data_IF_008934193988
#
_entry.id   IF_008934193988
#
_cell.length_a   1.000
_cell.length_b   1.000
_cell.length_c   1.000
_cell.angle_alpha   90.00
_cell.angle_beta   90.00
_cell.angle_gamma   90.00
#
_symmetry.space_group_name_H-M   'P 1'
#
loop_
_entity.id
_entity.type
_entity.pdbx_description
1 polymer ?
#
# COMPACT_ATOMS: atom_id res chain seq x y z
N UNK A 1 8.35 15.76 -10.55
CA UNK A 1 7.38 14.77 -9.61
C UNK A 1 6.73 13.36 -10.33
N UNK A 2 7.78 12.38 -9.42
CA UNK A 2 7.76 11.00 -10.09
C UNK A 2 6.63 10.70 -9.36
N UNK A 3 5.72 9.63 -10.41
CA UNK A 3 4.20 8.80 -10.02
C UNK A 3 4.84 7.94 -9.99
N UNK A 4 4.57 6.72 -8.74
CA UNK A 4 4.54 5.24 -9.20
C UNK A 4 3.64 4.41 -8.31
N UNK A 5 3.26 3.25 -9.22
CA UNK A 5 2.50 2.06 -8.73
C UNK A 5 3.28 1.50 -7.70
N UNK A 6 2.50 0.96 -6.93
CA UNK A 6 3.62 -0.11 -5.89
C UNK A 6 2.28 -1.23 -5.81
N UNK A 7 2.16 -2.25 -5.97
CA UNK A 7 1.69 -3.39 -5.51
C UNK A 7 2.04 -4.28 -4.48
N UNK A 8 0.94 -4.47 -3.39
CA UNK A 8 1.25 -5.44 -2.46
C UNK A 8 0.38 -6.53 -2.62
N UNK A 9 0.87 -7.99 -2.31
CA UNK A 9 0.64 -9.34 -2.15
C UNK A 9 -0.20 -8.97 -0.53
N UNK A 10 -1.00 -9.80 -0.46
CA UNK A 10 -1.62 -9.44 0.83
C UNK A 10 -2.45 -10.69 1.31
N UNK A 11 -2.58 -11.69 2.20
CA UNK A 11 -4.10 -12.18 2.80
C UNK A 11 -5.17 -11.69 2.72
N UNK A 12 -6.32 -12.25 1.99
CA UNK A 12 -7.47 -11.69 2.40
C UNK A 12 -8.25 -11.99 3.43
N UNK A 13 -7.73 -10.99 4.40
CA UNK A 13 -8.41 -11.40 5.50
C UNK A 13 -8.67 -9.80 6.51
N UNK A 14 -9.83 -9.37 7.22
CA UNK A 14 -10.04 -8.16 7.83
C UNK A 14 -8.80 -7.52 7.94
N UNK A 15 -8.93 -6.18 7.80
CA UNK A 15 -8.12 -5.26 8.42
C UNK A 15 -6.77 -5.68 7.80
N UNK A 16 -6.36 -6.55 6.65
CA UNK A 16 -5.12 -6.64 6.43
C UNK A 16 -4.70 -5.99 4.89
N UNK A 17 -5.73 -5.72 4.15
CA UNK A 17 -5.82 -4.99 3.10
C UNK A 17 -5.83 -3.23 3.32
N UNK A 18 -6.12 -2.96 4.18
CA UNK A 18 -6.17 -1.63 5.04
C UNK A 18 -5.00 -1.21 5.61
N UNK A 19 -3.95 -2.18 6.16
CA UNK A 19 -3.11 -1.92 7.14
C UNK A 19 -2.03 -1.38 6.33
N UNK A 20 -1.71 -1.48 5.44
CA UNK A 20 -1.14 -0.57 4.69
C UNK A 20 -1.16 1.03 4.04
N UNK A 21 -2.73 1.55 3.50
CA UNK A 21 -3.14 2.57 3.47
C UNK A 21 -2.83 3.60 4.52
N UNK A 22 -3.65 2.47 6.04
CA UNK A 22 -3.07 3.34 7.20
C UNK A 22 -1.95 3.57 7.42
N UNK A 23 -0.71 2.64 7.58
CA UNK A 23 0.67 2.88 7.68
C UNK A 23 0.92 4.21 6.71
N UNK A 24 0.65 4.14 5.77
CA UNK A 24 1.17 5.07 4.28
C UNK A 24 0.49 6.45 4.98
N UNK A 25 -0.80 6.69 5.46
CA UNK A 25 -1.52 7.72 5.54
C UNK A 25 -0.94 8.36 7.33
N UNK A 26 -0.85 7.61 8.11
CA UNK A 26 -0.52 7.99 9.36
C UNK A 26 1.14 8.65 9.19
N UNK A 27 2.10 8.18 8.14
CA UNK A 27 3.72 8.65 7.79
C UNK A 27 3.04 9.82 6.96
N UNK A 28 1.92 10.39 6.54
CA UNK A 28 1.95 11.54 5.52
C UNK A 28 2.07 11.24 4.38
N UNK A 29 2.09 10.19 3.34
CA UNK A 29 2.82 9.71 2.65
C UNK A 29 1.23 10.05 1.77
N UNK A 30 1.48 11.14 0.67
CA UNK A 30 0.06 11.52 -0.12
C UNK A 30 -0.05 10.42 -1.17
N UNK A 31 -1.54 9.58 -0.95
CA UNK A 31 -1.84 8.43 -1.42
C UNK A 31 -2.48 9.35 -2.92
N UNK A 32 -2.58 8.91 -4.34
CA UNK A 32 -2.83 9.44 -5.44
C UNK A 32 -4.11 9.00 -5.87
N UNK A 33 -4.00 7.15 -5.25
CA UNK A 33 -5.10 6.34 -6.24
C UNK A 33 -5.08 5.28 -5.36
N UNK A 34 -5.85 4.49 -5.47
CA UNK A 34 -5.92 3.11 -4.60
C UNK A 34 -6.55 2.10 -5.48
N UNK A 35 -6.08 0.97 -5.46
CA UNK A 35 -7.19 0.12 -6.19
C UNK A 35 -7.13 -1.30 -5.60
N UNK A 36 -7.83 -2.28 -5.41
CA UNK A 36 -8.11 -3.51 -4.73
C UNK A 36 -8.26 -4.44 -6.04
N UNK A 37 -8.08 -5.59 -6.39
CA UNK A 37 -8.00 -6.64 -6.92
C UNK A 37 -7.85 -7.67 -5.82
N UNK A 38 -9.19 -8.84 -5.20
CA UNK A 38 -9.34 -9.69 -4.45
C UNK A 38 -9.28 -10.89 -5.47
N UNK A 39 -8.94 -11.89 -4.69
CA UNK A 39 -9.82 -13.32 -4.58
C UNK A 39 -9.98 -13.86 -3.19
N UNK A 40 -10.42 -15.29 -3.19
CA UNK A 40 -10.43 -15.65 -1.68
C UNK A 40 -9.64 -15.60 -0.59
N UNK A 41 -8.58 -15.33 -1.39
CA UNK A 41 -7.43 -15.79 -0.15
C UNK A 41 -6.47 -14.77 -0.37
N UNK A 42 -6.17 -13.94 -1.61
CA UNK A 42 -5.29 -13.16 -1.26
C UNK A 42 -6.33 -11.73 -1.95
N UNK A 43 -5.32 -10.70 -1.55
CA UNK A 43 -5.60 -9.52 -2.86
C UNK A 43 -3.92 -9.03 -3.08
N UNK A 44 -4.39 -8.07 -3.95
CA UNK A 44 -3.53 -7.27 -4.69
C UNK A 44 -3.69 -5.72 -4.59
N UNK A 45 -3.10 -5.13 -3.46
CA UNK A 45 -3.42 -3.76 -3.64
C UNK A 45 -2.38 -3.04 -4.05
N UNK A 46 -3.29 -1.58 -4.97
CA UNK A 46 -2.24 -1.17 -6.03
C UNK A 46 -2.54 0.15 -5.86
N UNK A 47 -1.48 1.01 -5.28
CA UNK A 47 -1.16 2.37 -4.59
C UNK A 47 -0.45 3.06 -5.68
N UNK A 48 -1.37 4.51 -5.70
CA UNK A 48 0.13 5.24 -6.70
C UNK A 48 0.66 6.41 -5.60
N UNK A 49 1.48 6.93 -5.50
CA UNK A 49 2.58 7.62 -4.64
C UNK A 49 3.11 8.70 -5.65
N UNK A 50 2.90 9.74 -4.63
CA UNK A 50 4.10 11.22 -5.19
C UNK A 50 5.46 10.80 -4.43
N UNK A 51 5.38 10.02 -3.53
CA UNK A 51 7.13 9.84 -2.87
C UNK A 51 7.29 8.35 -3.05
N UNK A 52 7.38 7.50 -4.03
CA UNK A 52 7.51 5.91 -3.61
C UNK A 52 8.79 5.65 -2.53
N UNK A 53 9.74 6.40 -2.86
CA UNK A 53 11.44 6.00 -1.96
C UNK A 53 10.60 6.22 -0.15
N UNK A 54 9.49 7.01 -0.01
CA UNK A 54 9.05 6.95 1.25
C UNK A 54 8.24 6.05 1.53
N UNK A 55 7.34 5.83 0.63
CA UNK A 55 6.48 4.57 0.63
C UNK A 55 6.85 3.57 0.74
N UNK A 56 8.09 3.24 0.23
CA UNK A 56 8.94 2.22 -0.20
C UNK A 56 9.00 1.86 1.84
N UNK A 57 9.66 2.61 2.13
CA UNK A 57 10.22 3.13 3.68
C UNK A 57 9.91 2.81 4.70
N UNK A 58 8.17 3.61 4.44
CA UNK A 58 7.24 3.11 5.71
C UNK A 58 6.59 1.38 5.82
N UNK A 59 6.50 1.01 4.25
CA UNK A 59 5.66 -0.07 4.23
C UNK A 59 6.76 -1.22 4.59
N UNK A 60 8.30 -1.15 4.68
CA UNK A 60 9.71 -2.30 4.94
C UNK A 60 9.76 -1.84 6.38
N UNK A 61 9.55 -0.91 7.46
CA UNK A 61 9.25 -0.70 8.25
C UNK A 61 7.72 -1.26 9.46
N UNK A 62 7.14 -1.10 8.57
CA UNK A 62 5.52 -2.11 9.21
C UNK A 62 5.75 -3.43 8.69
N UNK A 63 7.00 -4.07 8.09
CA UNK A 63 7.09 -5.60 7.74
C UNK A 63 5.85 -5.73 6.49
N UNK A 64 5.44 -4.92 5.65
CA UNK A 64 5.08 -5.20 4.20
C UNK A 64 5.09 -5.61 3.54
N UNK A 65 6.64 -5.47 3.34
CA UNK A 65 7.22 -5.59 2.06
C UNK A 65 8.35 -6.49 2.09
#
# INVERSE_FOLDING_TARGET
MKLQQLSLFLENKPGTLYAPVRALAAAGVNLLSVSLADTSQFGILRVIVADPERAMAVLGAAGMV
#
